data_IF_016050627147
#
_entry.id   IF_016050627147
#
_cell.length_a   1.000
_cell.length_b   1.000
_cell.length_c   1.000
_cell.angle_alpha   90.00
_cell.angle_beta   90.00
_cell.angle_gamma   90.00
#
_symmetry.space_group_name_H-M   'P 1'
#
loop_
_entity.id
_entity.type
_entity.pdbx_description
1 polymer ?
#
# COMPACT_ATOMS: atom_id res chain seq x y z
N UNK A 1 12.63 -50.94 -0.26
CA UNK A 1 13.43 -50.10 -0.15
C UNK A 1 13.33 -48.94 -1.22
N UNK A 2 11.93 -48.37 -0.60
CA UNK A 2 11.82 -47.34 -1.72
C UNK A 2 13.25 -45.88 -1.55
N UNK A 3 13.22 -45.49 -2.40
CA UNK A 3 14.53 -44.31 -2.34
C UNK A 3 13.97 -43.52 -2.16
N UNK A 4 14.44 -42.91 -0.73
CA UNK A 4 13.87 -41.47 0.00
C UNK A 4 15.10 -40.84 -0.74
N UNK A 5 13.80 -39.70 -1.86
CA UNK A 5 14.54 -39.19 -2.90
C UNK A 5 14.68 -37.81 -1.72
N UNK A 6 16.06 -36.95 -1.58
CA UNK A 6 16.74 -36.54 -0.33
C UNK A 6 15.74 -35.03 -0.76
N UNK A 7 15.22 -35.16 0.10
CA UNK A 7 13.98 -33.33 -0.16
C UNK A 7 15.57 -32.15 -0.08
N UNK A 8 16.21 -32.42 0.67
CA UNK A 8 17.58 -31.83 0.85
C UNK A 8 18.28 -31.36 -0.43
N UNK A 9 18.39 -32.69 -1.38
CA UNK A 9 19.27 -32.60 -2.72
C UNK A 9 18.59 -31.77 -3.67
N UNK A 10 17.08 -31.45 -3.38
CA UNK A 10 16.07 -30.90 -3.90
C UNK A 10 16.52 -30.20 -3.82
N UNK A 11 16.38 -29.26 -2.91
CA UNK A 11 17.09 -27.81 -2.50
C UNK A 11 18.12 -27.30 -2.69
N UNK A 12 19.09 -27.76 -2.69
CA UNK A 12 20.38 -27.62 -3.25
C UNK A 12 21.13 -27.84 -4.77
N UNK A 13 19.75 -28.70 -5.47
CA UNK A 13 19.88 -28.75 -6.42
C UNK A 13 19.17 -27.81 -7.57
N UNK A 14 18.01 -26.70 -6.43
CA UNK A 14 17.21 -26.22 -7.08
C UNK A 14 17.95 -25.01 -7.92
N UNK A 15 17.89 -24.90 -9.08
CA UNK A 15 17.43 -24.15 -9.78
C UNK A 15 16.78 -23.22 -9.71
N UNK A 16 16.60 -22.07 -8.68
CA UNK A 16 15.56 -20.84 -8.56
C UNK A 16 15.26 -20.18 -9.63
N UNK A 17 15.64 -20.33 -10.53
CA UNK A 17 15.90 -19.88 -12.08
C UNK A 17 14.32 -20.07 -12.94
N UNK A 18 13.74 -21.44 -12.45
CA UNK A 18 12.58 -22.15 -13.36
C UNK A 18 11.50 -21.93 -12.11
N UNK A 19 11.47 -21.51 -11.30
CA UNK A 19 10.40 -21.24 -10.59
C UNK A 19 9.48 -20.20 -10.58
N UNK A 20 8.48 -20.58 -10.22
CA UNK A 20 7.11 -18.86 -10.21
C UNK A 20 7.75 -17.86 -9.21
N UNK A 21 8.44 -18.89 -7.74
CA UNK A 21 8.75 -17.53 -7.03
C UNK A 21 10.39 -17.97 -6.87
N UNK A 22 10.97 -16.35 -6.60
CA UNK A 22 12.81 -16.38 -6.83
C UNK A 22 13.05 -15.59 -5.88
N UNK A 23 13.57 -15.95 -4.41
CA UNK A 23 14.21 -15.00 -3.77
C UNK A 23 15.70 -14.66 -3.90
N UNK A 24 15.71 -13.41 -3.71
CA UNK A 24 17.34 -12.60 -3.62
C UNK A 24 17.76 -11.94 -2.40
N UNK A 25 18.63 -11.36 -2.26
CA UNK A 25 19.50 -10.20 -1.29
C UNK A 25 20.20 -9.10 -2.01
N UNK A 26 19.44 -8.28 -2.88
CA UNK A 26 20.36 -7.36 -3.34
C UNK A 26 21.00 -6.51 -2.88
N UNK A 27 21.23 -7.10 -1.48
CA UNK A 27 22.61 -5.60 -0.89
C UNK A 27 23.09 -6.45 -0.13
N UNK A 28 23.03 -7.95 -0.36
CA UNK A 28 24.09 -9.19 0.41
C UNK A 28 23.29 -8.94 1.61
N UNK A 29 23.65 -10.31 2.79
CA UNK A 29 23.94 -10.82 3.27
C UNK A 29 22.94 -11.39 3.47
N UNK A 30 22.50 -12.79 2.74
CA UNK A 30 22.47 -13.79 2.92
C UNK A 30 22.80 -14.50 4.34
N UNK A 31 22.78 -15.19 5.49
CA UNK A 31 23.33 -15.74 6.41
C UNK A 31 24.04 -16.84 5.55
N UNK A 32 25.48 -17.00 5.84
CA UNK A 32 26.43 -18.13 5.67
C UNK A 32 25.62 -19.62 6.13
N UNK A 33 25.69 -20.23 4.34
CA UNK A 33 25.20 -21.58 5.08
C UNK A 33 23.73 -21.53 5.02
N UNK A 34 22.95 -20.99 4.64
CA UNK A 34 21.42 -20.61 5.05
C UNK A 34 21.05 -21.16 3.94
N UNK A 35 21.10 -20.94 2.54
CA UNK A 35 20.67 -21.55 1.24
C UNK A 35 19.48 -21.27 1.33
N UNK A 36 18.86 -20.21 1.70
CA UNK A 36 17.29 -20.20 1.70
C UNK A 36 16.42 -20.21 0.50
N UNK A 37 15.34 -20.79 0.08
CA UNK A 37 14.43 -20.30 -1.12
C UNK A 37 12.94 -20.20 -0.38
N UNK A 38 12.56 -19.48 -1.06
CA UNK A 38 11.48 -19.06 -1.09
C UNK A 38 9.98 -19.79 -1.41
N UNK A 39 8.84 -20.51 -0.38
CA UNK A 39 7.98 -21.84 -0.58
C UNK A 39 6.47 -21.07 -0.74
N UNK A 40 6.46 -20.22 -0.17
CA UNK A 40 5.08 -19.29 -0.23
C UNK A 40 5.25 -18.11 0.32
N UNK A 41 4.45 -17.24 -0.26
CA UNK A 41 4.28 -15.51 0.16
C UNK A 41 2.82 -15.26 0.04
N UNK A 42 2.28 -14.68 1.03
CA UNK A 42 1.08 -13.90 1.00
C UNK A 42 1.63 -12.28 1.40
N UNK A 43 0.99 -11.48 0.20
CA UNK A 43 1.57 -9.95 0.26
C UNK A 43 0.14 -9.11 0.07
N UNK A 44 0.32 -8.51 1.01
CA UNK A 44 -0.88 -7.46 1.07
C UNK A 44 -0.13 -5.96 0.89
N UNK A 45 -0.82 -5.07 -0.03
CA UNK A 45 -0.35 -3.93 0.08
C UNK A 45 -1.44 -2.67 -0.67
N UNK A 46 -1.12 -1.46 -0.94
CA UNK A 46 -2.36 -0.74 -1.39
C UNK A 46 -1.84 0.75 -1.56
N UNK A 47 -2.90 1.51 -1.72
CA UNK A 47 -2.77 2.96 -1.91
C UNK A 47 -2.73 4.07 -0.19
N UNK A 48 -1.48 4.40 -0.05
CA UNK A 48 -1.45 4.84 1.17
C UNK A 48 -1.67 4.32 2.80
N UNK A 49 -1.14 2.77 2.09
CA UNK A 49 -0.88 1.86 3.30
C UNK A 49 0.56 1.43 3.41
N UNK A 50 1.24 1.36 4.41
CA UNK A 50 1.97 0.34 4.59
C UNK A 50 1.99 -1.39 4.01
N UNK A 51 2.88 -1.83 3.37
CA UNK A 51 2.96 -3.11 2.81
C UNK A 51 3.38 -3.93 3.76
N UNK A 52 2.37 -5.28 3.66
CA UNK A 52 3.10 -6.42 4.45
C UNK A 52 3.76 -7.33 3.79
N UNK A 53 4.06 -8.20 3.39
CA UNK A 53 4.79 -9.58 2.88
C UNK A 53 5.10 -10.89 3.93
N UNK A 54 4.39 -11.46 3.80
CA UNK A 54 4.61 -12.78 5.12
C UNK A 54 5.44 -14.27 4.01
N UNK A 55 6.36 -14.54 3.77
CA UNK A 55 6.70 -15.38 3.42
C UNK A 55 7.56 -16.58 3.77
N UNK A 56 6.99 -17.88 3.82
CA UNK A 56 8.10 -19.09 4.34
C UNK A 56 9.12 -19.07 3.35
N UNK A 57 10.04 -19.07 3.97
CA UNK A 57 11.20 -19.98 3.53
C UNK A 57 11.75 -21.34 4.10
N UNK A 58 12.49 -21.91 3.23
CA UNK A 58 13.29 -23.17 3.52
C UNK A 58 14.58 -23.24 3.29
N UNK A 59 14.90 -24.04 4.44
CA UNK A 59 16.66 -23.96 4.61
C UNK A 59 17.04 -25.68 5.20
N UNK A 60 18.06 -26.00 4.79
CA UNK A 60 18.57 -27.15 5.45
C UNK A 60 19.29 -26.99 6.62
N UNK A 61 19.44 -26.15 7.13
CA UNK A 61 19.70 -25.34 8.59
C UNK A 61 19.00 -24.70 9.22
N UNK A 62 18.89 -25.69 10.27
CA UNK A 62 17.46 -25.10 11.09
C UNK A 62 18.29 -24.19 12.34
N UNK A 63 19.55 -24.08 12.47
CA UNK A 63 20.08 -23.37 13.83
C UNK A 63 20.50 -21.61 13.17
N UNK A 64 19.86 -21.47 12.27
CA UNK A 64 20.07 -20.02 11.98
C UNK A 64 19.57 -18.69 12.93
N UNK A 65 20.91 -17.96 12.99
CA UNK A 65 20.77 -16.82 13.90
C UNK A 65 19.52 -15.78 13.70
N UNK A 66 18.62 -15.59 14.36
CA UNK A 66 17.97 -15.38 13.64
C UNK A 66 17.82 -13.55 13.21
N UNK A 67 18.61 -12.64 14.50
CA UNK A 67 18.91 -11.79 14.45
C UNK A 67 19.72 -11.34 12.84
N UNK A 68 20.67 -12.18 12.03
CA UNK A 68 21.43 -12.51 11.10
C UNK A 68 20.35 -11.78 9.91
N UNK A 69 19.22 -11.86 10.33
CA UNK A 69 18.65 -11.45 9.14
C UNK A 69 17.44 -9.90 9.32
N UNK A 70 17.70 -9.68 10.48
CA UNK A 70 16.66 -8.47 11.07
C UNK A 70 17.13 -7.07 10.19
N UNK A 71 16.36 -6.47 9.56
CA UNK A 71 16.50 -4.93 9.35
C UNK A 71 17.52 -5.33 7.33
N UNK A 72 17.46 -6.45 7.40
CA UNK A 72 18.27 -6.65 5.56
C UNK A 72 17.01 -6.47 4.95
N UNK A 73 17.09 -6.07 3.72
CA UNK A 73 16.69 -6.17 2.36
C UNK A 73 16.82 -7.42 2.00
N UNK A 74 15.05 -8.08 1.79
CA UNK A 74 15.18 -9.03 0.94
C UNK A 74 13.94 -8.57 -0.61
N UNK A 75 14.16 -9.43 -1.54
CA UNK A 75 13.47 -9.40 -3.00
C UNK A 75 12.87 -10.65 -3.04
N UNK A 76 11.20 -10.65 -3.15
CA UNK A 76 11.02 -12.23 -3.97
C UNK A 76 10.38 -11.76 -5.21
N UNK A 77 11.18 -12.51 -6.10
CA UNK A 77 10.23 -12.18 -7.61
C UNK A 77 9.44 -12.98 -8.15
N UNK A 78 8.63 -12.49 -8.31
CA UNK A 78 7.33 -13.54 -8.95
C UNK A 78 7.64 -13.47 -10.35
N UNK A 79 7.40 -14.36 -11.46
CA UNK A 79 7.67 -14.59 -12.60
C UNK A 79 6.23 -14.74 -13.33
N UNK A 80 6.00 -13.34 -14.42
CA UNK A 80 5.16 -13.24 -14.99
C UNK A 80 5.33 -14.51 -16.49
N UNK A 81 4.10 -14.07 -17.17
CA UNK A 81 3.97 -15.12 -18.30
C UNK A 81 4.88 -14.63 -19.20
N UNK A 82 5.30 -13.36 -19.39
CA UNK A 82 5.87 -12.50 -20.42
C UNK A 82 8.02 -13.10 -20.10
N UNK A 83 8.04 -13.34 -19.08
CA UNK A 83 9.27 -14.04 -18.37
C UNK A 83 9.54 -12.64 -17.83
N UNK A 84 9.40 -12.08 -17.27
CA UNK A 84 9.48 -10.62 -16.81
C UNK A 84 9.45 -10.95 -15.13
N UNK A 85 9.73 -10.47 -14.24
CA UNK A 85 9.47 -10.40 -12.58
C UNK A 85 9.01 -9.11 -11.90
N UNK A 86 7.99 -9.61 -11.44
CA UNK A 86 7.11 -8.59 -10.87
C UNK A 86 8.13 -8.65 -9.11
N UNK A 87 8.61 -7.66 -8.61
CA UNK A 87 9.63 -7.85 -7.33
C UNK A 87 8.59 -7.50 -6.14
N UNK A 88 8.87 -8.07 -5.29
CA UNK A 88 8.22 -7.73 -3.76
C UNK A 88 9.00 -7.47 -2.85
N UNK A 89 9.95 -6.41 -2.71
CA UNK A 89 11.22 -5.94 -1.87
C UNK A 89 10.63 -5.50 -0.71
N UNK A 90 11.32 -5.65 0.31
CA UNK A 90 11.06 -5.05 1.73
C UNK A 90 12.02 -5.38 2.75
N UNK A 91 12.22 -4.42 3.88
CA UNK A 91 13.01 -4.99 5.08
C UNK A 91 12.65 -5.74 5.65
N UNK A 92 13.08 -6.41 6.43
CA UNK A 92 13.04 -7.94 7.27
C UNK A 92 13.00 -6.86 8.62
N UNK A 93 11.32 -7.08 9.31
CA UNK A 93 11.05 -6.66 10.60
C UNK A 93 10.51 -8.18 11.57
N UNK A 94 10.31 -9.40 11.27
CA UNK A 94 10.59 -10.18 12.08
C UNK A 94 10.83 -11.60 11.36
N UNK A 95 11.97 -12.26 11.85
CA UNK A 95 12.22 -13.22 11.23
C UNK A 95 12.42 -14.72 11.98
N UNK A 96 11.11 -15.75 12.38
CA UNK A 96 11.27 -17.07 13.07
C UNK A 96 11.86 -18.24 12.10
N UNK A 97 11.90 -18.82 12.93
CA UNK A 97 11.70 -20.51 12.98
C UNK A 97 10.27 -21.33 13.62
N UNK A 98 9.60 -21.99 12.20
CA UNK A 98 8.47 -22.41 12.73
C UNK A 98 8.09 -23.45 13.19
N UNK A 99 9.00 -24.67 12.46
CA UNK A 99 8.96 -25.72 12.60
C UNK A 99 10.50 -26.21 11.68
N UNK A 100 10.57 -27.25 12.29
CA UNK A 100 11.86 -28.62 11.40
C UNK A 100 10.56 -30.14 10.88
N UNK A 101 11.13 -30.38 9.78
CA UNK A 101 10.55 -31.86 8.98
C UNK A 101 11.78 -32.39 8.55
N UNK A 102 12.45 -33.83 9.23
CA UNK A 102 13.41 -34.34 8.74
C UNK A 102 14.71 -33.30 8.82
N UNK A 103 15.14 -33.40 7.14
CA UNK A 103 16.26 -32.60 7.20
C UNK A 103 16.24 -30.49 6.72
N UNK A 104 14.95 -30.81 6.79
CA UNK A 104 14.20 -28.97 6.47
C UNK A 104 13.96 -28.55 7.44
N UNK A 105 14.18 -27.21 8.01
CA UNK A 105 13.36 -25.97 8.72
C UNK A 105 12.90 -25.05 7.77
N UNK A 106 11.95 -24.54 8.30
CA UNK A 106 10.58 -23.97 7.61
C UNK A 106 11.16 -22.43 8.46
N UNK A 107 11.16 -21.42 8.18
CA UNK A 107 11.28 -20.00 8.26
C UNK A 107 10.12 -19.16 8.21
N UNK A 108 9.22 -18.33 8.77
CA UNK A 108 8.88 -17.45 8.58
C UNK A 108 9.45 -15.92 8.28
N UNK A 109 9.43 -15.58 7.72
CA UNK A 109 9.76 -13.93 6.93
C UNK A 109 8.46 -12.96 7.25
N UNK A 110 8.73 -11.38 7.77
CA UNK A 110 7.88 -10.50 7.52
C UNK A 110 8.77 -9.15 7.09
N UNK A 111 8.10 -9.00 5.80
CA UNK A 111 8.66 -7.79 5.40
C UNK A 111 8.10 -6.36 5.63
N UNK A 112 8.64 -5.19 5.54
CA UNK A 112 7.61 -3.97 5.09
C UNK A 112 8.47 -2.97 5.10
N UNK A 113 8.01 -2.19 4.71
CA UNK A 113 8.93 -0.45 4.12
C UNK A 113 9.49 0.00 5.30
N UNK A 114 10.51 0.90 4.18
CA UNK A 114 11.35 1.40 5.41
C UNK A 114 10.62 2.43 6.41
N UNK A 115 9.54 2.90 5.84
CA UNK A 115 8.26 3.68 6.20
C UNK A 115 7.85 3.15 7.53
N UNK A 116 7.94 1.80 7.98
CA UNK A 116 7.41 1.09 9.25
C UNK A 116 8.80 1.47 10.55
N UNK A 117 9.74 2.13 10.24
CA UNK A 117 10.70 2.20 11.21
C UNK A 117 10.25 3.81 11.83
N UNK A 118 9.65 4.62 11.10
CA UNK A 118 9.07 5.93 11.59
C UNK A 118 8.00 6.13 12.84
N UNK A 119 7.52 4.35 12.65
CA UNK A 119 7.08 4.30 13.85
C UNK A 119 7.99 4.15 15.40
N UNK A 120 8.80 4.22 15.37
CA UNK A 120 9.77 3.68 16.28
C UNK A 120 10.58 4.60 16.84
N UNK A 121 10.20 6.02 16.58
CA UNK A 121 10.67 7.22 16.92
C UNK A 121 9.39 8.47 17.09
N UNK A 122 9.76 8.26 18.40
CA UNK A 122 8.62 9.41 18.83
C UNK A 122 9.52 11.07 19.24
N UNK A 123 8.42 12.26 18.67
CA UNK A 123 9.47 13.45 18.88
C UNK A 123 8.46 14.87 19.06
N UNK A 124 9.00 15.69 19.60
CA UNK A 124 8.11 16.55 19.81
C UNK A 124 8.87 18.32 18.70
N UNK A 125 8.42 18.12 17.90
CA UNK A 125 9.18 19.14 16.86
C UNK A 125 8.56 20.74 16.70
N UNK A 126 8.78 21.25 16.18
CA UNK A 126 7.98 22.90 15.85
C UNK A 126 8.71 22.99 14.29
N UNK A 127 8.17 23.21 13.11
CA UNK A 127 7.87 22.96 11.75
C UNK A 127 7.55 24.62 11.09
N UNK A 128 8.52 25.54 11.21
CA UNK A 128 8.49 27.11 11.02
C UNK A 128 8.24 27.72 9.61
N UNK A 129 7.36 27.49 8.97
CA UNK A 129 7.42 28.08 7.41
C UNK A 129 7.99 27.38 6.35
N UNK A 130 7.17 26.08 6.86
CA UNK A 130 7.76 24.72 6.19
C UNK A 130 6.54 24.33 4.87
N UNK A 131 7.07 24.14 4.02
CA UNK A 131 5.89 23.23 3.47
C UNK A 131 5.75 21.84 3.36
N UNK A 132 4.93 21.08 3.25
CA UNK A 132 4.87 19.92 3.59
C UNK A 132 5.76 18.83 2.42
N UNK A 133 6.35 19.11 1.70
CA UNK A 133 7.57 18.74 1.02
C UNK A 133 8.74 18.66 1.80
N UNK A 134 8.94 19.74 1.93
CA UNK A 134 10.35 20.53 3.17
C UNK A 134 9.97 19.39 4.87
N UNK A 135 8.68 19.57 5.56
CA UNK A 135 8.55 18.83 6.55
C UNK A 135 9.02 17.22 6.28
N UNK A 136 8.33 16.97 4.95
CA UNK A 136 8.42 15.26 4.54
C UNK A 136 9.90 15.13 4.83
N UNK A 137 10.70 15.98 3.86
CA UNK A 137 12.39 15.58 3.77
C UNK A 137 12.90 15.73 5.09
N UNK A 138 12.29 16.83 6.20
CA UNK A 138 13.12 16.87 7.38
C UNK A 138 12.60 15.47 7.89
N UNK A 139 11.92 15.26 8.40
CA UNK A 139 11.72 13.43 8.61
C UNK A 139 12.20 13.03 8.33
N UNK A 140 12.43 12.85 6.81
CA UNK A 140 13.14 11.34 5.85
C UNK A 140 14.56 11.88 6.31
N UNK A 141 15.32 12.62 6.81
CA UNK A 141 16.45 13.02 6.56
C UNK A 141 17.16 12.38 8.10
N UNK A 142 16.32 12.09 9.06
CA UNK A 142 16.59 11.40 10.13
C UNK A 142 17.21 9.94 9.85
N UNK A 143 16.93 9.29 8.62
CA UNK A 143 16.92 8.06 8.65
C UNK A 143 17.75 7.46 8.05
N UNK A 144 18.66 8.47 7.69
CA UNK A 144 19.90 8.41 6.94
C UNK A 144 19.87 7.62 5.48
N UNK A 145 20.49 6.44 4.49
CA UNK A 145 19.74 6.08 3.21
C UNK A 145 18.72 5.17 3.48
N UNK A 146 17.69 4.87 4.10
CA UNK A 146 16.40 4.39 4.08
C UNK A 146 15.87 5.01 3.10
N UNK A 147 15.06 6.09 3.21
CA UNK A 147 14.27 6.71 2.14
C UNK A 147 14.86 7.20 1.08
N UNK A 148 14.01 6.26 0.02
CA UNK A 148 13.81 6.35 -1.56
C UNK A 148 12.36 6.28 -1.25
N UNK A 149 12.19 8.08 -2.36
CA UNK A 149 10.93 8.87 -2.34
C UNK A 149 10.99 9.14 -3.50
N UNK A 150 9.33 9.94 -3.71
CA UNK A 150 9.35 10.58 -4.83
C UNK A 150 8.39 11.33 -4.61
N UNK A 151 8.34 12.66 -4.83
CA UNK A 151 7.23 14.09 -5.04
C UNK A 151 6.74 14.26 -6.30
N UNK A 152 5.14 13.64 -6.24
CA UNK A 152 4.37 14.02 -7.38
C UNK A 152 3.06 14.62 -7.24
N UNK A 153 3.26 15.39 -6.55
CA UNK A 153 2.03 16.38 -6.23
C UNK A 153 2.40 17.70 -6.71
N UNK A 154 1.10 17.95 -7.64
CA UNK A 154 1.20 18.74 -8.77
C UNK A 154 0.63 20.19 -8.20
N UNK A 155 -0.44 20.51 -7.31
CA UNK A 155 -0.94 21.19 -6.45
C UNK A 155 -0.08 22.26 -5.78
N UNK A 156 -0.39 23.19 -5.02
CA UNK A 156 0.55 24.56 -4.88
C UNK A 156 0.56 23.47 -3.28
N UNK A 157 2.16 23.26 -3.18
CA UNK A 157 2.25 22.85 -1.68
C UNK A 157 2.62 24.35 -0.66
N UNK A 158 1.63 24.60 -0.26
CA UNK A 158 2.14 26.36 0.73
C UNK A 158 2.46 25.82 2.00
N UNK A 159 3.57 27.24 2.19
CA UNK A 159 4.76 26.43 3.15
C UNK A 159 3.17 27.46 4.38
N UNK A 160 3.03 26.40 5.53
CA UNK A 160 2.48 26.68 6.35
C UNK A 160 3.40 27.47 8.19
N UNK A 161 2.77 28.26 8.54
CA UNK A 161 3.38 29.48 9.18
C UNK A 161 4.10 28.54 10.78
N UNK A 162 3.53 27.50 11.25
CA UNK A 162 4.01 26.46 12.05
C UNK A 162 2.91 25.03 12.44
N UNK A 163 3.88 24.22 12.02
CA UNK A 163 3.10 22.75 12.26
C UNK A 163 4.13 22.36 13.69
N UNK A 164 2.87 21.71 14.55
CA UNK A 164 3.55 20.64 15.61
C UNK A 164 3.33 19.59 15.32
N UNK A 165 4.76 18.86 15.30
CA UNK A 165 4.41 17.38 15.53
C UNK A 165 4.96 17.15 17.56
N UNK A 166 3.81 15.94 17.64
CA UNK A 166 3.85 15.99 19.18
C UNK A 166 3.10 17.38 19.70
N UNK A 167 3.69 17.19 21.32
CA UNK A 167 3.24 17.88 22.17
C UNK A 167 3.07 16.93 23.46
N UNK A 168 3.62 17.59 24.98
CA UNK A 168 3.91 16.59 26.26
C UNK A 168 4.73 15.55 25.69
N UNK A 169 4.65 14.53 27.26
CA UNK A 169 5.80 13.85 27.54
C UNK A 169 6.49 12.94 26.77
N UNK A 170 5.24 12.50 25.91
CA UNK A 170 4.74 10.99 25.31
C UNK A 170 5.55 11.15 23.44
N UNK A 171 5.08 12.74 22.82
CA UNK A 171 5.08 13.03 21.84
C UNK A 171 4.27 12.67 20.48
N UNK A 172 5.01 12.14 19.53
CA UNK A 172 4.58 11.70 18.42
C UNK A 172 5.17 10.84 17.45
N UNK A 173 4.90 9.62 17.15
CA UNK A 173 5.65 9.14 16.32
C UNK A 173 5.93 9.86 14.85
N UNK A 174 7.33 9.76 14.14
CA UNK A 174 7.13 10.62 12.97
C UNK A 174 6.32 10.06 11.79
N UNK A 175 5.70 8.43 11.65
CA UNK A 175 5.09 8.02 11.07
C UNK A 175 3.34 8.70 10.78
N UNK A 176 3.20 9.16 12.44
CA UNK A 176 1.95 9.22 12.79
C UNK A 176 1.92 10.64 12.21
N UNK A 177 2.83 11.67 12.32
CA UNK A 177 3.04 12.73 12.09
C UNK A 177 2.80 13.13 10.42
N UNK A 178 3.72 12.40 9.74
CA UNK A 178 3.53 12.32 8.14
C UNK A 178 1.90 11.91 7.87
N UNK A 179 1.71 10.77 8.16
CA UNK A 179 0.15 10.39 7.50
C UNK A 179 -0.36 11.50 8.25
N UNK A 180 -0.67 11.95 9.18
CA UNK A 180 -2.04 13.06 9.32
C UNK A 180 -2.12 14.43 8.80
N UNK A 181 -0.78 14.65 8.14
CA UNK A 181 -0.35 15.47 6.96
C UNK A 181 -0.89 15.42 6.05
N UNK A 182 -0.25 14.49 5.13
CA UNK A 182 -1.16 14.21 3.94
C UNK A 182 -1.97 13.75 4.00
N UNK A 183 -2.88 12.56 4.82
CA UNK A 183 -4.25 13.12 4.38
C UNK A 183 -5.05 14.26 4.97
N UNK A 184 -4.48 14.69 5.80
CA UNK A 184 -5.28 16.03 5.86
C UNK A 184 -5.30 16.64 4.53
N UNK A 185 -3.72 17.03 3.45
CA UNK A 185 -3.78 17.59 2.54
C UNK A 185 -4.59 16.89 1.39
N UNK A 186 -5.21 15.07 1.35
CA UNK A 186 -5.70 14.13 0.42
C UNK A 186 -4.53 13.81 -0.24
N UNK A 187 -3.54 13.72 0.48
CA UNK A 187 -2.47 13.24 -0.32
C UNK A 187 -2.41 11.55 -0.43
N UNK A 188 -1.86 10.97 -1.07
CA UNK A 188 -1.80 9.28 -1.43
C UNK A 188 -0.99 8.96 -1.70
N UNK A 189 -0.20 7.73 -1.35
CA UNK A 189 1.09 6.82 -1.93
C UNK A 189 0.62 5.88 -2.27
N UNK A 190 1.89 4.90 -2.64
CA UNK A 190 2.33 4.06 -3.14
C UNK A 190 3.75 3.31 -3.24
N UNK A 191 3.94 2.36 -3.32
CA UNK A 191 5.44 1.55 -3.52
C UNK A 191 5.29 0.73 -4.82
N UNK A 192 6.96 1.97 -5.51
CA UNK A 192 7.14 1.04 -6.61
C UNK A 192 8.09 0.50 -6.37
N UNK A 193 8.66 -1.37 -6.46
CA UNK A 193 9.28 -2.03 -6.29
C UNK A 193 10.28 -2.81 -7.40
N UNK A 194 11.37 -2.75 -7.12
CA UNK A 194 12.21 -3.36 -8.02
C UNK A 194 13.42 -4.50 -7.78
N UNK A 195 14.50 -4.84 -8.48
CA UNK A 195 15.00 -5.66 -8.03
C UNK A 195 15.75 -5.59 -6.75
N UNK A 196 16.09 -4.60 -6.49
CA UNK A 196 16.87 -4.02 -5.54
C UNK A 196 16.61 -3.38 -4.04
N UNK A 197 14.92 -2.81 -4.12
CA UNK A 197 14.31 -2.22 -2.84
C UNK A 197 12.90 -1.28 -3.34
N UNK A 198 11.90 -0.68 -2.79
CA UNK A 198 11.19 -0.19 -2.89
C UNK A 198 11.16 1.42 -2.91
N UNK A 199 10.63 2.21 -3.73
CA UNK A 199 10.57 3.77 -3.61
C UNK A 199 8.81 3.91 -3.32
N UNK A 200 8.80 4.91 -2.52
CA UNK A 200 7.50 5.56 -2.07
C UNK A 200 7.18 6.82 -2.85
N UNK A 201 6.20 6.94 -3.68
CA UNK A 201 5.95 7.58 -4.70
C UNK A 201 4.62 8.80 -3.76
N UNK A 202 4.86 9.71 -3.35
CA UNK A 202 3.21 10.81 -2.89
C UNK A 202 2.48 11.43 -4.33
N UNK A 203 1.35 11.48 -4.44
CA UNK A 203 0.68 12.03 -5.33
C UNK A 203 -0.72 12.69 -4.39
N UNK A 204 -1.10 14.16 -5.31
CA UNK A 204 -2.06 14.69 -4.84
C UNK A 204 -3.39 14.12 -5.62
N UNK A 205 -2.79 13.82 -7.10
CA UNK A 205 -3.99 13.10 -7.87
C UNK A 205 -3.95 11.60 -8.68
N UNK A 206 -4.65 10.99 -7.86
CA UNK A 206 -5.11 9.53 -8.30
C UNK A 206 -5.11 9.12 -9.44
N UNK A 207 -5.82 10.25 -10.48
CA UNK A 207 -6.63 9.95 -11.64
C UNK A 207 -5.52 9.68 -12.65
N UNK A 208 -4.20 10.26 -12.32
CA UNK A 208 -2.84 10.22 -13.44
C UNK A 208 -2.37 8.86 -13.15
N UNK A 209 -2.60 8.13 -12.53
CA UNK A 209 -2.42 6.75 -12.16
C UNK A 209 -1.85 5.92 -13.65
N UNK A 210 -0.83 5.33 -13.25
CA UNK A 210 -0.06 4.90 -14.80
C UNK A 210 -0.85 3.52 -14.80
N UNK A 211 -0.58 2.88 -16.39
CA UNK A 211 -1.60 1.69 -16.38
C UNK A 211 -0.52 0.87 -15.79
N UNK A 212 -1.27 -0.78 -15.84
CA UNK A 212 -0.62 -1.57 -15.29
C UNK A 212 0.94 -2.04 -15.84
N UNK A 213 1.92 -2.90 -15.31
CA UNK A 213 2.90 -3.30 -16.37
C UNK A 213 2.37 -4.29 -17.19
N UNK A 214 3.50 -4.88 -18.59
CA UNK A 214 3.01 -5.65 -19.53
C UNK A 214 2.36 -4.48 -20.84
N UNK A 215 2.65 -5.59 -21.98
CA UNK A 215 2.00 -5.19 -23.00
C UNK A 215 0.45 -4.38 -23.35
N UNK A 216 -0.22 -4.49 -22.65
CA UNK A 216 -1.45 -4.46 -22.80
C UNK A 216 -2.01 -3.81 -21.13
N UNK A 217 -3.19 -2.44 -21.52
CA UNK A 217 -3.68 -2.31 -20.53
C UNK A 217 -4.81 -2.79 -19.66
N UNK A 218 -5.18 -3.80 -20.31
CA UNK A 218 -6.40 -4.58 -20.73
C UNK A 218 -6.16 -6.14 -19.32
N UNK A 219 -7.06 -6.52 -18.42
CA UNK A 219 -7.23 -7.91 -17.70
C UNK A 219 -8.72 -8.30 -18.21
N UNK A 220 -8.50 -9.29 -18.72
CA UNK A 220 -9.88 -10.04 -19.41
C UNK A 220 -10.78 -10.92 -17.98
N UNK A 221 -11.88 -10.72 -18.37
CA UNK A 221 -12.74 -11.67 -17.19
C UNK A 221 -12.96 -13.04 -17.89
N UNK A 222 -12.85 -13.52 -16.89
CA UNK A 222 -13.03 -15.41 -17.18
C UNK A 222 -13.63 -15.90 -16.33
N UNK A 223 -14.94 -16.55 -16.16
CA UNK A 223 -16.20 -17.18 -15.15
C UNK A 223 -14.60 -18.44 -15.05
N UNK A 224 -15.23 -18.94 -13.27
CA UNK A 224 -14.52 -20.14 -13.34
C UNK A 224 -14.57 -21.46 -14.41
N UNK A 225 -13.91 -22.02 -14.92
CA UNK A 225 -13.92 -22.92 -16.01
C UNK A 225 -13.39 -22.90 -17.31
N UNK A 226 -12.94 -21.09 -17.41
CA UNK A 226 -11.31 -21.02 -17.92
C UNK A 226 -10.23 -21.83 -18.13
N UNK A 227 -9.09 -21.74 -18.80
CA UNK A 227 -7.95 -22.39 -18.85
C UNK A 227 -7.20 -21.56 -17.57
N UNK A 228 -6.81 -21.81 -16.04
CA UNK A 228 -6.11 -21.20 -15.63
C UNK A 228 -4.92 -20.94 -15.22
N UNK A 229 -4.04 -20.62 -16.83
CA UNK A 229 -3.36 -20.57 -17.30
C UNK A 229 -3.59 -18.97 -17.63
N UNK A 230 -4.42 -18.27 -17.72
CA UNK A 230 -4.39 -16.92 -18.77
C UNK A 230 -4.35 -16.15 -17.40
N UNK A 231 -3.79 -15.31 -17.36
CA UNK A 231 -3.64 -14.52 -16.54
C UNK A 231 -5.05 -13.30 -16.40
N UNK A 232 -6.24 -13.57 -15.93
CA UNK A 232 -7.56 -12.97 -15.88
C UNK A 232 -8.14 -13.02 -14.10
N UNK A 233 -9.52 -11.55 -14.56
CA UNK A 233 -9.82 -11.78 -13.37
C UNK A 233 -11.53 -12.45 -13.51
N UNK A 234 -11.49 -13.59 -12.10
CA UNK A 234 -12.50 -14.25 -12.26
C UNK A 234 -13.96 -13.95 -11.32
N UNK A 235 -13.56 -13.23 -10.36
CA UNK A 235 -14.93 -12.88 -10.21
C UNK A 235 -14.74 -11.22 -10.22
N UNK A 236 -15.85 -10.80 -10.18
CA UNK A 236 -16.27 -9.17 -10.50
C UNK A 236 -17.11 -8.47 -9.78
N UNK A 237 -17.20 -7.43 -8.61
CA UNK A 237 -18.26 -7.03 -7.86
C UNK A 237 -18.61 -5.54 -7.82
N UNK A 238 -19.49 -5.09 -8.55
CA UNK A 238 -19.62 -3.31 -7.92
C UNK A 238 -19.96 -3.46 -6.66
N UNK A 239 -19.92 -3.00 -5.87
CA UNK A 239 -20.46 -2.63 -4.67
C UNK A 239 -20.47 -1.23 -4.50
N UNK A 240 -21.81 -0.75 -3.73
CA UNK A 240 -22.23 0.54 -3.30
C UNK A 240 -22.68 0.26 -2.18
N UNK A 241 -22.01 1.22 -0.87
CA UNK A 241 -22.58 1.27 0.08
C UNK A 241 -22.77 3.60 0.67
N UNK A 242 -24.06 3.44 1.28
CA UNK A 242 -24.76 4.96 1.68
C UNK A 242 -23.88 5.77 2.42
N UNK A 243 -22.97 6.88 1.66
CA UNK A 243 -22.58 7.53 2.66
C UNK A 243 -22.95 8.90 2.17
N UNK A 244 -22.58 9.83 3.12
CA UNK A 244 -22.90 11.58 3.52
C UNK A 244 -23.13 12.37 1.73
N UNK A 245 -24.12 12.73 1.44
CA UNK A 245 -24.57 13.42 0.01
C UNK A 245 -23.43 15.02 0.27
N UNK A 246 -22.97 14.86 1.43
CA UNK A 246 -22.64 16.78 1.47
C UNK A 246 -21.91 16.59 2.87
N UNK A 247 -20.73 17.87 2.42
CA UNK A 247 -19.87 18.43 3.69
C UNK A 247 -19.62 19.88 3.61
N UNK A 248 -19.42 20.10 4.77
CA UNK A 248 -19.73 21.60 4.92
C UNK A 248 -18.28 21.79 5.98
N UNK A 249 -17.33 22.81 5.99
CA UNK A 249 -16.38 23.28 6.30
C UNK A 249 -16.83 24.37 7.12
N UNK A 250 -16.32 25.10 8.10
CA UNK A 250 -16.03 26.59 8.52
C UNK A 250 -15.50 26.89 9.59
N UNK A 251 -14.56 28.44 9.46
CA UNK A 251 -13.59 28.61 10.08
C UNK A 251 -13.81 30.10 10.83
N UNK A 252 -12.86 30.50 11.39
CA UNK A 252 -12.46 32.00 11.91
C UNK A 252 -11.30 32.31 11.39
N UNK A 253 -11.02 33.39 10.92
CA UNK A 253 -9.78 34.26 10.99
C UNK A 253 -9.71 35.79 12.37
N UNK A 254 -8.89 35.23 12.93
CA UNK A 254 -8.90 36.25 14.62
C UNK A 254 -8.45 37.41 13.59
N UNK A 255 -8.08 37.96 12.64
CA UNK A 255 -6.73 38.77 12.29
C UNK A 255 -8.34 39.80 11.01
N UNK A 256 -9.63 38.46 10.28
CA UNK A 256 -10.39 39.30 9.68
C UNK A 256 -11.63 38.05 10.32
N UNK A 257 -12.03 38.82 11.40
CA UNK A 257 -13.36 38.20 12.37
C UNK A 257 -14.92 38.13 11.51
N UNK A 258 -14.59 37.31 10.67
CA UNK A 258 -15.83 37.05 9.44
C UNK A 258 -15.96 35.12 9.70
N UNK A 259 -16.97 34.41 10.48
CA UNK A 259 -16.82 33.24 9.95
C UNK A 259 -17.30 33.33 8.86
N UNK A 260 -16.36 32.13 8.34
CA UNK A 260 -16.18 31.57 6.96
C UNK A 260 -16.99 30.15 7.21
N UNK A 261 -18.05 29.76 5.78
CA UNK A 261 -18.35 28.89 5.69
C UNK A 261 -18.18 28.34 4.00
N UNK A 262 -17.78 27.08 3.78
CA UNK A 262 -18.42 26.75 2.45
C UNK A 262 -18.66 25.15 2.18
N UNK A 263 -19.30 24.56 1.31
CA UNK A 263 -20.18 23.45 1.74
C UNK A 263 -19.82 22.71 -0.05
N UNK A 264 -19.89 22.01 -0.10
CA UNK A 264 -19.83 21.21 -1.29
C UNK A 264 -20.88 19.76 -1.48
N UNK A 265 -21.48 19.43 -2.40
CA UNK A 265 -22.29 18.48 -2.69
C UNK A 265 -21.63 17.44 -3.30
N UNK A 266 -22.10 15.61 -2.80
CA UNK A 266 -21.42 14.67 -3.80
C UNK A 266 -22.11 14.75 -5.71
N UNK A 267 -20.96 14.68 -6.54
CA UNK A 267 -21.40 14.99 -7.16
C UNK A 267 -22.45 12.93 -7.66
N UNK A 268 -22.05 12.42 -6.75
CA UNK A 268 -22.33 10.60 -7.00
C UNK A 268 -23.92 10.94 -6.21
N UNK A 269 -24.89 10.10 -7.23
CA UNK A 269 -26.40 9.55 -7.33
C UNK A 269 -26.58 8.84 -6.56
N UNK A 270 -26.73 8.56 -5.30
CA UNK A 270 -26.82 7.10 -4.58
C UNK A 270 -28.37 6.91 -4.18
N UNK A 271 -28.88 6.93 -5.04
CA UNK A 271 -30.56 6.81 -5.15
C UNK A 271 -31.36 7.57 -4.16
N UNK A 272 -32.45 6.72 -4.06
CA UNK A 272 -33.71 7.57 -2.93
C UNK A 272 -33.49 7.50 -1.54
N UNK A 273 -32.18 8.52 -1.33
CA UNK A 273 -31.57 8.65 -0.05
C UNK A 273 -31.56 10.31 0.24
N UNK A 274 -31.95 10.28 1.72
CA UNK A 274 -31.85 11.80 2.36
C UNK A 274 -30.19 12.42 2.08
N UNK A 275 -29.93 13.76 1.46
CA UNK A 275 -29.38 13.90 1.40
C UNK A 275 -28.40 14.28 2.78
N UNK A 276 -27.94 13.89 3.18
CA UNK A 276 -27.00 13.93 4.43
C UNK A 276 -25.79 15.35 4.89
N UNK A 277 -25.64 15.90 5.75
CA UNK A 277 -24.26 16.56 5.87
C UNK A 277 -23.38 16.28 6.81
N UNK A 278 -22.76 16.10 6.58
CA UNK A 278 -21.25 15.72 7.47
C UNK A 278 -20.48 17.50 7.68
N UNK A 279 -20.87 18.24 9.00
CA UNK A 279 -20.22 19.60 9.23
C UNK A 279 -19.39 19.59 9.80
N UNK A 280 -17.79 20.17 9.44
CA UNK A 280 -16.39 20.31 10.09
C UNK A 280 -16.04 21.61 10.74
N UNK A 281 -16.23 21.96 11.86
CA UNK A 281 -15.59 23.40 12.38
C UNK A 281 -13.66 23.52 12.89
N UNK A 282 -12.92 23.82 11.35
CA UNK A 282 -12.02 23.27 11.26
C UNK A 282 -11.04 24.27 12.22
N UNK A 283 -11.73 25.27 12.82
CA UNK A 283 -10.81 25.97 14.07
C UNK A 283 -10.56 27.61 13.40
N UNK A 284 -9.00 27.95 14.32
CA UNK A 284 -8.47 29.27 13.87
C UNK A 284 -7.47 29.33 12.53
N UNK A 285 -8.29 30.04 11.48
CA UNK A 285 -7.25 30.30 10.18
C UNK A 285 -6.93 28.96 9.74
N UNK A 286 -8.01 28.43 9.82
CA UNK A 286 -8.14 26.73 9.14
C UNK A 286 -8.06 26.98 7.27
N UNK A 287 -8.85 28.20 6.74
CA UNK A 287 -8.94 28.77 5.55
C UNK A 287 -9.36 30.35 5.31
N UNK A 288 -8.68 30.91 4.62
CA UNK A 288 -8.44 32.41 4.82
C UNK A 288 -9.62 32.87 3.47
N UNK A 289 -9.72 31.87 2.93
CA UNK A 289 -10.71 32.44 1.58
C UNK A 289 -11.93 31.19 1.27
N UNK A 290 -12.91 32.10 1.07
CA UNK A 290 -13.98 31.04 0.27
C UNK A 290 -13.74 29.97 -0.49
N UNK A 291 -12.34 30.46 -1.73
CA UNK A 291 -11.91 29.42 -2.76
C UNK A 291 -11.15 28.31 -1.38
N UNK A 292 -10.44 28.66 -0.45
CA UNK A 292 -9.86 27.63 0.07
C UNK A 292 -10.46 26.59 1.21
N UNK A 293 -11.90 27.21 1.41
CA UNK A 293 -12.84 26.75 1.61
C UNK A 293 -13.28 25.81 0.77
N UNK A 294 -14.09 25.86 -0.01
CA UNK A 294 -14.98 25.00 -1.06
C UNK A 294 -13.81 23.56 -1.49
N UNK A 295 -12.04 24.16 -1.62
CA UNK A 295 -11.44 23.52 -1.79
C UNK A 295 -11.15 22.48 -0.86
N UNK A 296 -11.72 22.71 0.91
CA UNK A 296 -11.35 21.79 1.99
C UNK A 296 -12.41 21.03 1.36
N UNK A 297 -13.90 21.67 1.44
CA UNK A 297 -14.82 20.52 1.12
C UNK A 297 -15.08 19.74 0.15
N UNK A 298 -14.57 20.47 -0.81
CA UNK A 298 -14.23 19.19 -2.04
C UNK A 298 -13.48 17.74 -1.93
N UNK A 299 -12.23 18.04 -0.85
CA UNK A 299 -11.10 17.67 -0.57
C UNK A 299 -12.37 16.43 0.73
N UNK A 300 -12.60 16.71 1.08
CA UNK A 300 -13.47 16.28 2.27
C UNK A 300 -14.93 14.91 1.41
N UNK A 301 -15.66 15.43 0.24
CA UNK A 301 -16.70 14.72 -0.20
C UNK A 301 -15.51 13.76 -0.95
N UNK A 302 -14.27 14.14 -1.57
CA UNK A 302 -14.15 12.88 -2.31
C UNK A 302 -13.36 11.49 -1.58
N UNK A 303 -13.07 12.24 -0.32
CA UNK A 303 -13.01 11.17 0.75
C UNK A 303 -13.97 9.91 1.45
N UNK A 304 -15.48 10.84 1.30
CA UNK A 304 -16.34 9.84 1.56
C UNK A 304 -16.94 9.73 0.60
N UNK A 305 -16.67 9.94 -0.99
CA UNK A 305 -16.94 9.38 -1.89
C UNK A 305 -16.38 8.01 -2.64
N UNK A 306 -14.79 7.80 -1.85
CA UNK A 306 -14.04 7.01 -2.45
C UNK A 306 -14.78 5.70 -1.72
N UNK A 307 -15.35 5.71 -0.58
CA UNK A 307 -15.93 4.51 0.54
C UNK A 307 -17.37 3.94 -0.24
N UNK A 308 -18.11 5.16 -0.87
CA UNK A 308 -19.42 4.62 -0.94
C UNK A 308 -19.57 4.44 -2.68
N UNK A 309 -18.44 4.07 -3.26
CA UNK A 309 -18.46 2.95 -4.91
C UNK A 309 -16.66 2.62 -5.02
N UNK A 310 -16.78 1.20 -4.99
CA UNK A 310 -15.87 0.53 -5.35
C UNK A 310 -16.08 -0.67 -5.66
N UNK A 311 -15.25 -1.27 -6.27
CA UNK A 311 -15.54 -2.93 -7.06
C UNK A 311 -14.47 -4.08 -6.02
N UNK A 312 -14.79 -5.13 -6.17
CA UNK A 312 -14.24 -6.18 -5.62
C UNK A 312 -14.06 -7.28 -6.61
N UNK A 313 -12.61 -7.76 -6.92
CA UNK A 313 -12.44 -8.52 -7.51
C UNK A 313 -11.62 -9.65 -7.49
N UNK A 314 -11.39 -10.97 -7.91
CA UNK A 314 -10.61 -11.87 -7.51
C UNK A 314 -9.64 -12.42 -8.91
N UNK A 315 -8.68 -12.81 -8.94
CA UNK A 315 -8.13 -13.69 -10.31
C UNK A 315 -6.95 -13.59 -9.92
N UNK A 316 -5.88 -14.18 -10.94
CA UNK A 316 -4.74 -15.03 -11.21
C UNK A 316 -3.67 -13.70 -12.00
N UNK A 317 -3.97 -13.10 -12.66
CA UNK A 317 -3.31 -11.65 -13.14
C UNK A 317 -1.88 -11.09 -12.28
N UNK A 318 -0.52 -11.31 -12.46
CA UNK A 318 0.53 -10.96 -11.68
C UNK A 318 0.93 -9.96 -12.30
N UNK A 319 0.26 -9.24 -13.45
CA UNK A 319 0.39 -7.42 -13.77
C UNK A 319 -0.27 -6.59 -12.82
N UNK A 320 -1.15 -6.71 -12.12
CA UNK A 320 -2.13 -5.84 -11.10
C UNK A 320 -1.07 -5.11 -9.89
N UNK A 321 -0.99 -3.95 -9.49
CA UNK A 321 -0.12 -3.04 -8.80
C UNK A 321 -1.23 -2.06 -7.94
N UNK A 322 -0.80 -1.99 -6.98
CA UNK A 322 -1.42 -0.80 -6.07
C UNK A 322 -1.20 0.72 -6.81
N UNK A 323 -2.18 1.57 -6.93
CA UNK A 323 -1.31 2.98 -7.80
C UNK A 323 -1.55 2.76 -9.03
N UNK A 324 -2.02 1.82 -10.01
CA UNK A 324 -1.66 0.79 -11.48
C UNK A 324 -3.61 1.52 -11.68
N UNK A 325 -3.95 1.59 -12.92
CA UNK A 325 -5.17 1.43 -13.12
C UNK A 325 -4.79 -0.02 -14.34
N UNK A 326 -5.76 -0.65 -14.66
CA UNK A 326 -5.99 -1.50 -15.71
C UNK A 326 -7.36 -0.92 -16.31
N UNK A 327 -7.46 -1.86 -17.75
CA UNK A 327 -8.79 -1.89 -18.04
C UNK A 327 -9.65 -3.22 -18.05
N UNK A 328 -11.14 -3.51 -17.50
CA UNK A 328 -11.51 -4.71 -17.26
C UNK A 328 -12.27 -4.94 -18.92
N UNK A 329 -11.82 -5.88 -20.10
CA UNK A 329 -12.09 -6.45 -20.98
C UNK A 329 -13.02 -7.51 -20.60
N UNK A 330 -13.70 -8.20 -21.54
CA UNK A 330 -14.85 -9.20 -21.74
C UNK A 330 -15.97 -9.28 -20.52
N UNK A 331 -16.02 -8.36 -19.63
CA UNK A 331 -16.86 -8.17 -19.00
C UNK A 331 -18.58 -7.75 -19.20
N UNK A 332 -19.65 -8.36 -18.90
CA UNK A 332 -20.62 -7.65 -19.19
C UNK A 332 -21.56 -6.67 -19.42
N UNK A 333 -22.69 -5.98 -19.68
CA UNK A 333 -22.48 -4.81 -19.08
C UNK A 333 -22.35 -3.51 -19.42
N UNK A 334 -21.99 -2.76 -18.52
CA UNK A 334 -21.25 -1.28 -18.49
C UNK A 334 -19.57 -1.30 -18.63
N UNK A 335 -19.12 -2.48 -18.67
CA UNK A 335 -17.73 -2.56 -19.07
C UNK A 335 -17.70 -3.36 -20.10
N UNK A 336 -18.32 -3.59 -21.17
CA UNK A 336 -17.98 -3.72 -22.28
C UNK A 336 -17.56 -3.13 -23.36
N UNK A 337 -16.96 -1.98 -23.22
CA UNK A 337 -16.56 -0.54 -24.13
C UNK A 337 -15.05 -0.86 -23.99
N UNK A 338 -14.36 -0.09 -24.75
CA UNK A 338 -12.95 0.38 -24.42
C UNK A 338 -12.81 1.60 -23.82
N UNK A 339 -14.45 2.05 -23.03
CA UNK A 339 -14.11 3.78 -22.54
C UNK A 339 -13.47 3.63 -20.98
N UNK A 340 -14.09 5.05 -20.38
CA UNK A 340 -13.39 5.01 -19.40
C UNK A 340 -13.98 4.48 -18.12
N UNK A 341 -15.37 4.06 -18.50
CA UNK A 341 -16.22 3.48 -17.96
C UNK A 341 -15.40 1.75 -17.55
N UNK A 342 -15.00 0.92 -18.32
CA UNK A 342 -13.85 0.22 -18.22
C UNK A 342 -12.60 -0.20 -17.36
N UNK A 343 -12.44 1.43 -16.88
CA UNK A 343 -11.01 1.58 -16.78
C UNK A 343 -11.13 1.86 -14.92
N UNK A 344 -10.23 1.26 -13.86
CA UNK A 344 -10.29 0.95 -12.65
C UNK A 344 -8.78 1.12 -11.90
N UNK A 345 -8.93 1.61 -11.23
CA UNK A 345 -7.14 1.79 -10.32
C UNK A 345 -7.74 1.20 -9.67
N UNK A 346 -6.26 0.52 -9.21
CA UNK A 346 -6.06 -0.67 -8.22
C UNK A 346 -6.06 0.28 -6.35
N UNK A 347 -6.60 -0.10 -6.06
CA UNK A 347 -6.22 0.23 -4.59
C UNK A 347 -5.81 -0.40 -3.66
N UNK A 348 -6.40 -1.59 -3.60
CA UNK A 348 -6.17 -2.59 -2.54
C UNK A 348 -5.76 -3.99 -3.27
N UNK A 349 -4.38 -4.49 -2.68
CA UNK A 349 -4.18 -6.35 -3.54
C UNK A 349 -3.53 -7.30 -2.23
N UNK A 350 -4.51 -8.17 -2.36
CA UNK A 350 -3.80 -9.38 -1.75
C UNK A 350 -3.42 -10.23 -2.57
N UNK A 351 -2.16 -10.82 -2.07
CA UNK A 351 -1.67 -11.95 -3.36
C UNK A 351 -1.40 -13.06 -2.33
N UNK A 352 -1.38 -14.21 -2.79
CA UNK A 352 -1.21 -15.59 -2.47
C UNK A 352 -0.26 -16.10 -3.10
N UNK A 353 0.54 -17.12 -3.23
CA UNK A 353 1.72 -17.59 -3.91
C UNK A 353 2.00 -18.79 -3.33
N UNK A 354 2.60 -19.30 -4.47
CA UNK A 354 3.49 -21.02 -3.78
C UNK A 354 4.23 -21.35 -4.83
N UNK A 355 5.19 -22.05 -4.55
CA UNK A 355 6.22 -23.12 -5.36
C UNK A 355 5.74 -24.85 -5.25
N UNK A 356 6.12 -25.33 -5.54
CA UNK A 356 6.09 -26.75 -5.04
C UNK A 356 7.20 -27.61 -4.84
N UNK A 357 7.74 -27.38 -3.77
CA UNK A 357 9.36 -28.04 -3.40
C UNK A 357 9.05 -28.67 -2.89
N UNK A 358 7.99 -29.08 -1.99
CA UNK A 358 7.50 -30.50 -1.00
C UNK A 358 6.96 -31.60 -2.03
N UNK A 359 6.44 -31.47 -3.28
CA UNK A 359 6.11 -32.31 -4.26
C UNK A 359 7.00 -33.63 -4.01
N UNK A 360 6.42 -34.61 -3.70
CA UNK A 360 6.99 -36.12 -4.07
C UNK A 360 6.96 -36.30 -5.27
N UNK A 361 8.19 -36.72 -6.32
CA UNK A 361 7.71 -37.18 -7.76
C UNK A 361 6.43 -38.36 -7.41
N UNK A 362 5.72 -38.59 -8.02
CA UNK A 362 4.43 -39.79 -8.45
C UNK A 362 3.28 -39.80 -7.29
N UNK A 363 3.24 -38.69 -6.40
CA UNK A 363 2.48 -38.88 -5.81
C UNK A 363 1.17 -37.56 -6.69
N UNK A 364 -0.23 -38.29 -6.83
CA UNK A 364 -1.28 -37.63 -7.48
C UNK A 364 -1.95 -36.94 -6.03
N UNK A 365 -1.62 -35.81 -6.00
CA UNK A 365 -2.08 -34.81 -5.24
C UNK A 365 -1.18 -33.79 -4.47
N UNK A 366 0.05 -33.49 -4.83
CA UNK A 366 0.91 -32.26 -4.64
C UNK A 366 0.18 -31.05 -5.22
N UNK A 367 0.59 -30.26 -4.20
CA UNK A 367 0.16 -28.60 -4.61
C UNK A 367 1.14 -28.24 -5.66
N UNK A 368 0.42 -27.91 -7.08
CA UNK A 368 1.14 -27.81 -8.05
C UNK A 368 1.66 -25.89 -7.72
N UNK A 369 2.21 -25.30 -8.37
CA UNK A 369 3.03 -23.72 -8.38
C UNK A 369 1.48 -23.11 -8.50
N UNK A 370 1.13 -22.18 -7.74
CA UNK A 370 -0.16 -21.53 -8.00
C UNK A 370 0.10 -20.05 -7.59
N UNK A 371 -0.53 -19.14 -8.67
CA UNK A 371 -0.94 -17.28 -7.89
C UNK A 371 -2.44 -17.17 -7.81
N UNK A 372 -2.85 -16.36 -6.79
CA UNK A 372 -3.86 -15.80 -6.63
C UNK A 372 -3.73 -14.50 -6.18
N UNK A 373 -4.95 -13.32 -6.47
CA UNK A 373 -4.82 -12.26 -6.01
C UNK A 373 -6.43 -11.69 -5.85
N UNK A 374 -6.83 -11.45 -4.62
CA UNK A 374 -8.07 -10.53 -4.30
C UNK A 374 -7.53 -8.69 -4.44
N UNK A 375 -8.65 -7.98 -5.49
CA UNK A 375 -7.98 -6.69 -5.80
C UNK A 375 -9.48 -5.90 -4.51
N UNK A 376 -9.72 -4.66 -4.65
CA UNK A 376 -10.61 -3.55 -4.48
C UNK A 376 -9.58 -2.59 -5.21
N UNK A 377 -10.73 -2.14 -6.26
CA UNK A 377 -11.02 -1.02 -7.18
C UNK A 377 -11.92 0.11 -6.91
N UNK A 378 -11.21 1.26 -7.68
CA UNK A 378 -11.97 2.41 -7.86
C UNK A 378 -12.21 2.54 -9.02
N UNK A 379 -13.41 3.48 -9.63
CA UNK A 379 -13.17 4.12 -10.89
C UNK A 379 -11.89 5.14 -11.18
N UNK A 380 -11.04 4.96 -12.20
CA UNK A 380 -9.76 5.37 -12.60
C UNK A 380 -10.26 6.76 -12.24
N UNK A 381 -11.23 7.51 -12.87
CA UNK A 381 -11.51 9.18 -13.83
C UNK A 381 -12.01 9.35 -12.35
N UNK A 382 -12.26 8.99 -10.72
CA UNK A 382 -12.62 9.54 -9.37
C UNK A 382 -11.19 9.28 -9.04
N UNK A 383 -11.34 10.94 -8.66
CA UNK A 383 -10.05 10.87 -7.51
C UNK A 383 -10.40 9.87 -6.27
N UNK A 384 -9.33 9.23 -5.99
CA UNK A 384 -9.21 8.75 -4.12
C UNK A 384 -8.28 8.91 -3.60
N UNK A 385 -8.76 9.34 -2.33
CA UNK A 385 -8.27 9.92 -1.20
C UNK A 385 -8.49 8.88 -0.11
N UNK A 386 -7.51 8.57 0.65
CA UNK A 386 -7.60 7.61 2.09
C UNK A 386 -8.19 8.21 2.91
N UNK A 387 -8.71 9.65 2.94
CA UNK A 387 -9.45 10.24 4.07
C UNK A 387 -8.62 10.42 5.61
N UNK A 388 -8.79 11.16 6.20
CA UNK A 388 -8.11 11.52 7.99
C UNK A 388 -8.43 9.98 8.30
N UNK A 389 -7.63 9.80 9.54
CA UNK A 389 -7.46 9.06 10.10
C UNK A 389 -7.34 7.37 9.42
N UNK A 390 -6.97 7.27 8.36
CA UNK A 390 -7.07 6.16 7.56
C UNK A 390 -5.03 5.38 7.70
N UNK A 391 -4.48 6.00 8.02
CA UNK A 391 -3.54 5.27 9.13
C UNK A 391 -2.67 6.52 9.51
N UNK A 392 -3.14 7.08 10.36
CA UNK A 392 -2.99 8.59 11.57
C UNK A 392 -3.87 8.27 12.41
N UNK A 393 -3.59 8.61 13.51
CA UNK A 393 -4.28 8.89 15.02
C UNK A 393 -4.13 10.37 14.93
N UNK A 394 -5.19 10.92 15.29
CA UNK A 394 -5.35 12.09 15.77
C UNK A 394 -4.84 12.73 17.30
N UNK A 395 -3.61 13.64 17.16
CA UNK A 395 -2.44 13.98 18.01
C UNK A 395 -3.32 15.23 18.84
N UNK A 396 -3.53 15.13 20.05
CA UNK A 396 -4.37 15.88 20.62
C UNK A 396 -3.24 16.67 22.47
N UNK A 397 -2.77 17.70 22.25
CA UNK A 397 -2.60 18.33 23.59
C UNK A 397 -3.72 18.54 24.61
N UNK A 398 -3.68 17.57 25.74
CA UNK A 398 -4.46 17.46 26.28
C UNK A 398 -4.75 18.49 28.02
N UNK A 399 -3.97 18.92 27.85
CA UNK A 399 -3.32 19.83 29.49
C UNK A 399 -2.96 20.92 28.69
N UNK A 400 -3.18 21.94 29.63
CA UNK A 400 -2.43 23.34 28.90
C UNK A 400 -1.36 23.05 29.31
N UNK A 401 0.13 23.88 28.40
CA UNK A 401 1.61 23.60 29.09
C UNK A 401 2.29 25.06 29.42
N UNK A 402 3.37 25.00 30.11
CA UNK A 402 4.16 26.30 30.72
C UNK A 402 4.91 26.24 29.58
N UNK A 403 5.04 27.66 29.23
CA UNK A 403 6.51 28.15 28.53
C UNK A 403 6.98 29.55 28.93
N UNK A 404 8.32 29.29 28.54
CA UNK A 404 9.03 30.82 29.07
C UNK A 404 8.98 31.32 27.65
N UNK A 405 8.65 32.74 28.18
CA UNK A 405 8.61 34.20 27.00
C UNK A 405 10.44 34.21 26.24
N UNK A 406 10.67 33.74 25.68
CA UNK A 406 12.11 33.96 25.32
C UNK A 406 12.05 35.13 24.26
#
# INVERSE_FOLDING_TARGET
>A
MAAETNTAQVIASARQNARLLRLSFPRGGEPAGAGLVVNRLRASEGLSRDFEFTAELLSSNADLALKDLQGKMLSIGLVRPDGTLRYFTGIVFAFQLVRTDGNLAFYEVRLGPWLKYLRLRHNNRLFHRKTLREQTQIVFDDYDTLPQWKWQVHGEDTAVTMASQGGGAQGESDHNYLHRRWEAAGYSYWYEHDANGHTLTLTDDSTLAQVIDGASSDIRFQREGGAQEEDAIHQWSAIRELVSAQTAVSAFDFKNPRPQHAGTLSSNQQGDVPQLEVHEYGGARHFKTSREGDERARLRIEEIEARGKHFDAQGNSRFVLPGRYFRLADHFGRTQGTGPESEFLIVEIEHTASNNYLQKAGEDGGELAHYSNRLTCSRRGICWRPGRGFHSVDHRVLSPQTATVV
#
